data_IF_541233485763
#
_entry.id   IF_541233485763
#
_cell.length_a   1.000
_cell.length_b   1.000
_cell.length_c   1.000
_cell.angle_alpha   90.00
_cell.angle_beta   90.00
_cell.angle_gamma   90.00
#
_symmetry.space_group_name_H-M   'P 1'
#
loop_
_entity.id
_entity.type
_entity.pdbx_description
1 polymer ?
#
# COMPACT_ATOMS: atom_id res chain seq x y z
N UNK A 1 26.70 25.66 -6.55
CA UNK A 1 26.28 24.56 -5.96
C UNK A 1 26.34 23.21 -6.51
N UNK A 2 27.27 22.64 -7.03
CA UNK A 2 27.99 21.67 -7.09
C UNK A 2 27.22 20.29 -6.42
N UNK A 3 26.05 20.01 -7.44
CA UNK A 3 25.68 19.14 -6.83
C UNK A 3 25.99 18.02 -7.48
N UNK A 4 26.98 16.91 -6.51
CA UNK A 4 27.08 15.97 -7.04
C UNK A 4 26.28 14.56 -7.39
N UNK A 5 26.21 14.91 -8.73
CA UNK A 5 25.16 13.61 -9.11
C UNK A 5 25.79 12.51 -9.21
N UNK A 6 26.11 11.15 -8.63
CA UNK A 6 26.60 10.26 -8.63
C UNK A 6 25.78 9.15 -9.56
N UNK A 7 26.14 9.50 -10.99
CA UNK A 7 25.41 8.88 -12.15
C UNK A 7 25.87 6.86 -11.99
N UNK A 8 25.06 5.99 -11.28
CA UNK A 8 25.61 4.83 -11.54
C UNK A 8 24.98 4.03 -12.67
N UNK A 9 25.95 3.78 -13.81
CA UNK A 9 25.60 2.98 -15.14
C UNK A 9 25.62 1.49 -14.32
N UNK A 10 24.51 0.86 -14.42
CA UNK A 10 24.46 -0.73 -14.32
C UNK A 10 24.65 -1.37 -15.86
N UNK A 11 25.87 -1.47 -16.51
CA UNK A 11 25.47 -2.03 -17.75
C UNK A 11 25.77 -3.42 -17.76
N UNK A 12 25.47 -4.33 -17.02
CA UNK A 12 25.68 -5.58 -17.31
C UNK A 12 23.86 -5.80 -16.98
N UNK A 13 23.37 -5.71 -18.24
CA UNK A 13 21.66 -6.58 -18.60
C UNK A 13 21.68 -7.49 -17.81
N UNK A 14 20.26 -7.77 -17.57
CA UNK A 14 19.69 -9.77 -17.17
C UNK A 14 18.55 -9.22 -15.37
N UNK A 15 18.64 -10.15 -14.76
CA UNK A 15 18.00 -10.22 -13.68
C UNK A 15 18.56 -9.78 -12.52
N UNK A 16 17.94 -8.68 -11.83
CA UNK A 16 18.69 -8.86 -10.45
C UNK A 16 18.04 -9.71 -9.00
N UNK A 17 18.25 -10.37 -8.44
CA UNK A 17 17.88 -11.09 -7.18
C UNK A 17 17.30 -9.37 -5.97
N UNK A 18 18.11 -8.77 -5.59
CA UNK A 18 17.77 -7.33 -5.09
C UNK A 18 18.74 -5.81 -5.50
N UNK A 19 17.57 -5.15 -5.34
CA UNK A 19 18.01 -3.75 -6.13
C UNK A 19 17.65 -2.83 -5.18
N UNK A 20 18.53 -2.16 -3.95
CA UNK A 20 18.26 -0.97 -3.25
C UNK A 20 19.02 0.30 -3.59
N UNK A 21 17.56 1.37 -3.80
CA UNK A 21 17.80 2.61 -4.30
C UNK A 21 17.75 3.72 -3.45
N UNK A 22 19.14 4.54 -3.24
CA UNK A 22 19.82 5.22 -1.89
C UNK A 22 19.87 6.76 -2.76
N UNK A 23 20.12 6.73 -4.05
CA UNK A 23 21.14 7.81 -4.33
C UNK A 23 20.25 8.29 -5.23
N UNK A 24 20.30 10.27 -5.14
CA UNK A 24 18.88 10.66 -5.99
C UNK A 24 19.16 10.80 -7.13
N UNK A 25 20.00 10.18 -7.91
CA UNK A 25 19.63 9.62 -9.53
C UNK A 25 20.31 8.94 -9.82
N UNK A 26 19.41 7.66 -10.26
CA UNK A 26 20.46 6.41 -10.73
C UNK A 26 19.48 6.05 -12.28
N UNK A 27 20.01 5.63 -13.10
CA UNK A 27 19.96 4.92 -14.68
C UNK A 27 20.71 4.35 -14.64
N UNK A 28 19.35 2.74 -14.99
CA UNK A 28 19.96 1.13 -14.89
C UNK A 28 18.89 1.05 -16.13
N UNK A 29 19.84 1.28 -17.17
CA UNK A 29 19.03 1.08 -18.67
C UNK A 29 19.27 -0.43 -19.19
N UNK A 30 20.01 -1.28 -18.25
CA UNK A 30 19.74 -2.50 -18.88
C UNK A 30 19.12 -3.53 -18.36
N UNK A 31 18.90 -3.62 -17.22
CA UNK A 31 17.96 -4.36 -15.91
C UNK A 31 16.74 -4.13 -16.62
N UNK A 32 16.51 -6.13 -16.62
CA UNK A 32 15.28 -6.18 -17.43
C UNK A 32 14.51 -6.62 -16.06
N UNK A 33 14.53 -7.54 -15.27
CA UNK A 33 13.90 -7.89 -14.01
C UNK A 33 14.48 -7.69 -12.90
N UNK A 34 13.64 -7.43 -11.78
CA UNK A 34 14.33 -7.53 -10.48
C UNK A 34 13.21 -8.22 -9.74
N UNK A 35 13.86 -9.48 -9.09
CA UNK A 35 12.81 -10.09 -7.73
C UNK A 35 12.51 -9.03 -6.65
N UNK A 36 13.89 -8.08 -5.81
CA UNK A 36 13.58 -7.10 -4.82
C UNK A 36 13.91 -6.07 -5.29
N UNK A 37 13.29 -4.98 -5.39
CA UNK A 37 13.57 -3.46 -5.50
C UNK A 37 13.29 -2.52 -4.52
N UNK A 38 13.79 -2.02 -3.90
CA UNK A 38 13.41 -1.13 -2.80
C UNK A 38 14.16 0.19 -3.54
N UNK A 39 13.09 1.54 -3.30
CA UNK A 39 13.13 2.86 -3.66
C UNK A 39 13.32 3.43 -2.15
N UNK A 40 14.27 3.64 -2.16
CA UNK A 40 14.48 4.72 -0.51
C UNK A 40 14.83 6.02 -0.59
N UNK A 41 14.05 7.31 -0.81
CA UNK A 41 14.74 8.32 -1.21
C UNK A 41 15.47 9.19 -2.51
N UNK A 42 15.10 8.00 -3.72
CA UNK A 42 15.62 8.67 -4.76
C UNK A 42 14.71 10.19 -5.25
N UNK A 43 15.46 10.82 -5.72
CA UNK A 43 14.77 11.93 -6.71
C UNK A 43 14.75 11.92 -8.03
N UNK A 44 15.66 11.02 -8.62
CA UNK A 44 15.12 10.61 -9.97
C UNK A 44 15.50 9.26 -10.82
N UNK A 45 14.78 8.39 -10.87
CA UNK A 45 15.02 6.77 -11.34
C UNK A 45 14.32 6.80 -12.61
N UNK A 46 15.40 6.45 -13.58
CA UNK A 46 15.15 5.53 -15.30
C UNK A 46 15.59 4.45 -15.27
N UNK A 47 15.13 3.68 -15.60
CA UNK A 47 15.21 2.11 -15.94
C UNK A 47 14.10 1.56 -17.69
N UNK A 48 14.36 2.10 -18.19
CA UNK A 48 13.94 2.13 -19.54
C UNK A 48 13.77 0.53 -20.49
N UNK A 49 14.91 -0.49 -19.90
CA UNK A 49 14.28 -2.10 -20.07
C UNK A 49 14.11 -2.89 -18.98
N UNK A 50 13.35 -2.33 -17.72
CA UNK A 50 12.37 -2.76 -17.05
C UNK A 50 11.77 -3.44 -17.52
N UNK A 51 11.25 -4.94 -17.50
CA UNK A 51 10.15 -4.95 -17.66
C UNK A 51 9.04 -5.60 -16.76
N UNK A 52 9.85 -6.22 -15.32
CA UNK A 52 9.32 -6.70 -14.22
C UNK A 52 9.52 -6.68 -13.01
N UNK A 53 9.33 -6.88 -11.55
CA UNK A 53 9.61 -6.65 -10.48
C UNK A 53 8.79 -7.29 -9.39
N UNK A 54 9.34 -7.83 -9.03
CA UNK A 54 8.55 -9.41 -8.22
C UNK A 54 7.72 -8.32 -6.80
N UNK A 55 8.99 -7.50 -5.90
CA UNK A 55 8.33 -6.90 -4.98
C UNK A 55 8.97 -5.32 -5.09
N UNK A 56 8.17 -4.33 -5.29
CA UNK A 56 8.30 -3.46 -5.21
C UNK A 56 8.10 -2.50 -3.70
N UNK A 57 9.21 -2.46 -3.38
CA UNK A 57 8.76 -0.74 -2.10
C UNK A 57 9.59 0.48 -2.41
N UNK A 58 8.54 1.05 -2.02
CA UNK A 58 8.70 2.74 -2.28
C UNK A 58 8.49 3.16 -0.74
N UNK A 59 9.57 3.87 -0.46
CA UNK A 59 9.29 5.16 0.82
C UNK A 59 9.83 6.04 -0.11
N UNK A 60 9.20 7.07 0.03
CA UNK A 60 9.19 8.57 -0.29
C UNK A 60 9.97 9.68 0.64
N UNK A 61 9.81 9.35 1.90
CA UNK A 61 10.22 10.60 2.82
C UNK A 61 9.93 12.13 2.61
N UNK A 62 10.55 12.47 3.24
CA UNK A 62 9.93 14.22 2.50
C UNK A 62 9.94 14.36 1.30
N UNK A 63 11.25 13.68 0.53
CA UNK A 63 10.90 14.16 -1.15
C UNK A 63 10.35 13.39 -1.93
N UNK A 64 10.51 14.19 -2.81
CA UNK A 64 9.71 13.51 -4.53
C UNK A 64 10.48 12.84 -5.02
N UNK A 65 9.71 11.53 -4.97
CA UNK A 65 10.43 10.29 -6.47
C UNK A 65 9.59 10.36 -7.21
N UNK A 66 10.91 10.28 -8.35
CA UNK A 66 10.83 10.42 -9.93
C UNK A 66 10.75 9.19 -10.53
N UNK A 67 10.37 8.49 -10.95
CA UNK A 67 10.52 6.98 -11.50
C UNK A 67 9.97 6.93 -12.86
N UNK A 68 10.81 6.86 -13.98
CA UNK A 68 10.35 6.35 -15.04
C UNK A 68 10.93 4.74 -15.84
N UNK A 69 9.62 4.35 -15.62
CA UNK A 69 9.43 2.87 -15.62
C UNK A 69 8.85 2.33 -17.24
N UNK A 70 8.94 2.88 -18.35
CA UNK A 70 8.51 2.95 -19.48
C UNK A 70 8.11 1.19 -20.33
N UNK A 71 9.02 0.66 -19.65
CA UNK A 71 8.73 -0.51 -20.17
C UNK A 71 8.15 -1.84 -18.89
N UNK A 72 8.06 -1.47 -17.67
CA UNK A 72 7.37 -1.92 -16.92
C UNK A 72 6.22 -2.27 -17.00
N UNK A 73 5.70 -3.96 -17.13
CA UNK A 73 4.82 -4.04 -17.45
C UNK A 73 3.93 -5.18 -16.43
N UNK A 74 4.63 -5.35 -15.59
CA UNK A 74 4.16 -6.31 -14.13
C UNK A 74 5.09 -6.17 -12.94
N UNK A 75 4.19 -6.19 -11.92
CA UNK A 75 4.70 -6.50 -10.65
C UNK A 75 3.75 -7.24 -10.05
N UNK A 76 4.68 -7.87 -9.39
CA UNK A 76 3.76 -9.49 -8.14
C UNK A 76 3.46 -8.23 -6.85
N UNK A 77 4.08 -8.07 -6.40
CA UNK A 77 3.70 -7.35 -5.42
C UNK A 77 4.34 -5.87 -4.75
N UNK A 78 3.22 -4.82 -4.73
CA UNK A 78 3.86 -3.45 -4.26
C UNK A 78 3.37 -2.91 -3.18
N UNK A 79 4.19 -2.53 -2.24
CA UNK A 79 3.73 -1.90 -1.32
C UNK A 79 4.71 -0.17 -1.55
N UNK A 80 3.79 0.66 -1.75
CA UNK A 80 4.09 2.51 -1.58
C UNK A 80 3.84 3.20 0.03
N UNK A 81 4.75 4.10 0.31
CA UNK A 81 4.54 4.68 1.55
C UNK A 81 5.20 6.29 1.44
N UNK A 82 4.54 7.17 1.98
CA UNK A 82 5.01 8.75 2.12
C UNK A 82 5.31 9.06 0.22
N UNK A 83 4.09 8.72 -0.62
CA UNK A 83 4.30 9.03 -2.12
C UNK A 83 3.68 10.26 -2.41
N UNK A 84 3.28 11.33 -1.16
CA UNK A 84 2.48 12.21 -1.42
C UNK A 84 3.19 12.92 -2.37
N UNK A 85 4.04 13.50 -2.83
CA UNK A 85 5.25 14.24 -3.98
C UNK A 85 5.50 12.91 -4.96
N UNK A 86 5.18 11.93 -5.37
CA UNK A 86 5.66 10.92 -5.88
C UNK A 86 5.16 11.09 -7.53
N UNK A 87 5.78 10.84 -8.46
CA UNK A 87 5.51 10.41 -9.73
C UNK A 87 6.55 9.33 -10.25
N UNK A 88 5.11 8.70 -11.09
CA UNK A 88 5.71 6.90 -11.73
C UNK A 88 5.36 6.76 -13.19
N UNK A 89 6.57 7.19 -13.76
CA UNK A 89 5.72 7.10 -15.43
C UNK A 89 6.13 5.94 -15.83
N UNK A 90 5.07 4.61 -15.47
CA UNK A 90 4.85 3.73 -16.14
C UNK A 90 3.44 3.37 -16.95
N UNK A 91 3.27 2.66 -18.03
CA UNK A 91 2.11 2.27 -18.74
C UNK A 91 1.48 1.37 -18.29
N UNK A 92 0.17 0.53 -18.33
CA UNK A 92 -0.14 -0.66 -18.55
C UNK A 92 0.26 -1.42 -17.96
N UNK A 93 0.51 -1.33 -16.36
CA UNK A 93 1.03 -2.29 -15.28
C UNK A 93 0.41 -2.90 -14.92
N UNK A 94 0.38 -4.74 -14.95
CA UNK A 94 -0.24 -5.15 -14.01
C UNK A 94 0.15 -5.71 -12.94
N UNK A 95 -0.65 -5.36 -11.39
CA UNK A 95 -0.03 -5.73 -10.26
C UNK A 95 -0.70 -7.52 -9.98
N UNK A 96 0.22 -8.17 -10.21
CA UNK A 96 -0.39 -9.92 -10.43
C UNK A 96 -1.17 -10.38 -8.92
N UNK A 97 -0.39 -9.74 -7.92
CA UNK A 97 -0.51 -10.03 -6.22
C UNK A 97 -1.44 -8.66 -5.89
N UNK A 98 -1.07 -8.10 -4.55
CA UNK A 98 -1.31 -6.82 -3.99
C UNK A 98 -0.96 -5.58 -3.89
N UNK A 99 -1.61 -4.59 -3.70
CA UNK A 99 -0.70 -3.18 -4.13
C UNK A 99 -1.57 -2.30 -2.54
N UNK A 100 -0.25 -1.74 -2.23
CA UNK A 100 -0.73 -1.76 -0.42
C UNK A 100 0.01 0.15 -0.93
N UNK A 101 -0.81 1.13 -0.36
CA UNK A 101 -0.60 2.34 -0.41
C UNK A 101 -0.81 3.35 0.75
N UNK A 102 0.62 3.43 1.46
CA UNK A 102 0.49 4.70 2.88
C UNK A 102 1.40 3.38 4.00
N UNK A 103 1.15 4.38 5.16
CA UNK A 103 0.95 5.77 5.06
C UNK A 103 1.37 6.40 4.13
N UNK A 104 1.07 7.69 4.05
CA UNK A 104 1.75 9.10 3.79
C UNK A 104 1.66 10.15 4.77
N UNK A 105 3.08 10.93 5.42
CA UNK A 105 2.92 12.24 6.16
C UNK A 105 1.69 13.01 5.41
N UNK A 106 1.19 13.73 6.07
CA UNK A 106 0.66 14.93 5.36
C UNK A 106 1.98 16.46 5.21
N UNK A 107 2.11 16.28 3.40
CA UNK A 107 2.96 17.12 3.01
C UNK A 107 2.23 18.31 4.07
N UNK A 108 2.91 19.31 4.81
CA UNK A 108 2.58 20.32 5.14
C UNK A 108 2.32 21.47 4.18
N UNK A 109 2.75 21.51 3.45
CA UNK A 109 3.04 22.52 2.02
C UNK A 109 2.11 22.29 1.16
N UNK A 110 1.02 23.00 0.61
CA UNK A 110 -0.05 23.44 -0.03
C UNK A 110 0.42 23.15 -1.71
N UNK A 111 -0.55 22.30 -2.37
CA UNK A 111 -1.03 21.74 -3.39
C UNK A 111 -0.21 20.08 -3.81
N UNK A 112 -0.87 19.51 -3.31
CA UNK A 112 -0.83 17.90 -3.79
C UNK A 112 -1.41 17.63 -5.09
N UNK A 113 -1.35 17.78 -6.10
CA UNK A 113 -1.65 17.30 -7.62
C UNK A 113 -1.25 16.25 -7.70
N UNK A 114 -1.72 14.85 -7.13
CA UNK A 114 -1.55 13.49 -7.50
C UNK A 114 -1.68 13.23 -9.00
N UNK A 115 -0.66 13.29 -10.11
CA UNK A 115 -0.65 12.79 -11.57
C UNK A 115 0.29 11.86 -11.40
N UNK A 116 -0.06 10.56 -12.01
CA UNK A 116 0.96 9.66 -12.14
C UNK A 116 0.51 8.39 -11.41
N UNK A 117 1.36 7.96 -10.02
CA UNK A 117 1.32 6.98 -9.55
C UNK A 117 0.26 6.04 -10.40
N UNK A 118 -1.05 6.02 -9.66
CA UNK A 118 -2.12 4.98 -10.19
C UNK A 118 -2.58 4.68 -11.39
N UNK A 119 -2.17 5.77 -12.02
CA UNK A 119 -2.83 6.23 -13.60
C UNK A 119 -2.67 5.13 -14.23
N UNK A 120 -1.08 4.66 -14.49
CA UNK A 120 -0.95 3.15 -15.53
C UNK A 120 -1.74 1.89 -14.87
N UNK A 121 -1.91 1.89 -13.67
CA UNK A 121 -2.23 0.55 -13.04
C UNK A 121 -3.48 0.35 -13.99
N UNK A 122 -3.27 -1.11 -14.47
CA UNK A 122 -4.76 -1.35 -14.86
C UNK A 122 -5.18 -3.13 -14.60
N UNK A 123 -4.25 -3.94 -13.81
CA UNK A 123 -5.26 -4.64 -13.12
C UNK A 123 -4.66 -5.09 -11.49
N UNK A 124 -5.03 -5.52 -10.45
CA UNK A 124 -4.45 -5.78 -9.29
C UNK A 124 -5.30 -7.13 -8.98
N UNK A 125 -4.45 -8.39 -9.19
CA UNK A 125 -4.70 -9.49 -9.05
C UNK A 125 -5.45 -10.36 -7.71
N UNK A 126 -4.97 -9.36 -6.46
CA UNK A 126 -5.48 -9.79 -5.06
C UNK A 126 -6.12 -8.41 -4.58
N UNK A 127 -5.42 -8.02 -3.75
CA UNK A 127 -6.07 -6.73 -2.42
C UNK A 127 -5.08 -5.50 -2.96
N UNK A 128 -6.45 -4.20 -3.11
CA UNK A 128 -5.69 -2.97 -3.37
C UNK A 128 -5.96 -2.35 -1.74
N UNK A 129 -5.46 -2.01 -1.10
CA UNK A 129 -5.10 -1.47 0.27
C UNK A 129 -5.25 -0.14 0.42
N UNK A 130 -5.43 0.73 0.77
CA UNK A 130 -5.22 2.45 0.93
C UNK A 130 -5.59 2.89 2.10
N UNK A 131 -4.26 3.31 2.92
CA UNK A 131 -4.52 3.21 4.59
C UNK A 131 -3.82 4.45 4.89
N UNK A 132 -4.17 5.46 5.86
CA UNK A 132 -3.74 6.47 6.62
C UNK A 132 -2.85 7.46 5.33
N UNK A 133 -3.79 8.11 4.14
CA UNK A 133 -3.11 9.08 3.59
C UNK A 133 -3.80 10.37 4.07
N UNK A 134 -3.31 11.26 4.14
CA UNK A 134 -3.72 12.72 4.06
C UNK A 134 -3.56 13.90 3.25
N UNK A 135 -4.57 14.23 2.47
CA UNK A 135 -4.16 15.15 0.86
C UNK A 135 -4.22 14.45 0.23
N UNK A 136 -4.57 13.25 -0.25
CA UNK A 136 -4.12 12.31 -1.20
C UNK A 136 -5.03 12.02 -2.60
N UNK A 137 -4.82 12.21 -3.79
CA UNK A 137 -5.55 12.05 -4.95
C UNK A 137 -5.42 10.32 -5.66
N UNK A 138 -5.87 9.58 -5.20
CA UNK A 138 -6.11 8.24 -5.87
C UNK A 138 -6.84 7.82 -7.67
N UNK A 139 -6.34 8.34 -8.35
CA UNK A 139 -6.65 8.37 -9.47
C UNK A 139 -6.48 6.89 -10.42
N UNK A 140 -7.23 6.07 -10.33
CA UNK A 140 -7.27 4.49 -11.29
C UNK A 140 -7.94 4.76 -12.66
N UNK A 141 -6.68 5.42 -13.55
CA UNK A 141 -7.74 6.28 -15.10
C UNK A 141 -7.84 4.92 -16.00
N UNK A 142 -6.95 3.95 -15.66
CA UNK A 142 -7.56 2.30 -16.38
C UNK A 142 -7.59 1.30 -15.58
N UNK A 143 -7.75 1.17 -14.02
CA UNK A 143 -7.65 -0.13 -13.20
C UNK A 143 -9.28 -0.63 -13.38
N UNK A 144 -9.27 -1.61 -14.70
CA UNK A 144 -10.60 -2.04 -15.15
C UNK A 144 -11.18 -3.41 -13.71
N UNK A 145 -9.92 -4.01 -12.92
CA UNK A 145 -10.12 -5.27 -12.58
C UNK A 145 -9.42 -5.40 -10.76
N UNK A 146 -10.29 -5.69 -10.38
CA UNK A 146 -9.30 -6.12 -8.92
C UNK A 146 -10.06 -7.56 -8.67
N UNK A 147 -9.21 -8.29 -8.73
CA UNK A 147 -9.49 -10.21 -8.45
C UNK A 147 -9.84 -10.41 -6.90
N UNK A 148 -9.34 -9.45 -6.02
CA UNK A 148 -10.01 -9.63 -4.32
C UNK A 148 -10.44 -7.74 -3.58
N UNK A 149 -10.13 -7.40 -2.76
CA UNK A 149 -10.95 -6.73 -1.64
C UNK A 149 -10.05 -5.83 -1.80
N UNK A 150 -11.22 -4.31 -1.64
CA UNK A 150 -10.50 -2.75 -1.87
C UNK A 150 -10.84 -2.99 -0.52
N UNK A 151 -9.56 -2.38 0.27
CA UNK A 151 -9.93 -1.69 1.86
C UNK A 151 -9.39 -0.15 1.83
N UNK A 152 -10.04 0.87 2.65
CA UNK A 152 -9.99 2.04 2.00
C UNK A 152 -9.95 2.68 3.21
N UNK A 153 -8.83 2.91 4.51
CA UNK A 153 -9.23 3.16 5.88
C UNK A 153 -8.32 4.17 6.17
N UNK A 154 -8.98 5.32 7.16
CA UNK A 154 -8.64 6.29 7.75
C UNK A 154 -7.73 7.09 6.83
N UNK A 155 -8.11 7.37 5.93
CA UNK A 155 -7.91 8.30 4.87
C UNK A 155 -7.83 9.53 5.01
N UNK A 156 -7.62 10.93 5.10
CA UNK A 156 -7.91 11.96 5.48
C UNK A 156 -7.85 12.94 3.70
N UNK A 157 -9.47 13.85 3.78
CA UNK A 157 -9.11 14.70 2.86
C UNK A 157 -8.69 14.35 1.78
N UNK A 158 -9.19 12.91 1.19
CA UNK A 158 -8.34 11.75 -0.08
C UNK A 158 -9.17 12.30 -0.85
N UNK A 159 -9.10 12.21 -2.55
CA UNK A 159 -10.02 11.74 -3.39
C UNK A 159 -9.71 10.24 -3.79
N UNK A 160 -10.74 9.73 -4.34
CA UNK A 160 -10.71 8.25 -4.70
C UNK A 160 -11.50 8.39 -6.30
N UNK A 161 -11.08 7.52 -7.44
CA UNK A 161 -11.37 7.55 -8.86
C UNK A 161 -10.95 6.16 -9.10
N UNK A 162 -12.01 5.19 -8.97
CA UNK A 162 -11.86 3.64 -9.56
C UNK A 162 -13.08 3.86 -10.84
N UNK A 163 -13.30 4.86 -11.41
CA UNK A 163 -14.33 4.81 -12.28
C UNK A 163 -14.24 3.45 -13.29
N UNK A 164 -13.60 2.89 -13.85
CA UNK A 164 -13.27 2.04 -15.25
C UNK A 164 -13.23 0.23 -14.35
N UNK A 165 -13.37 0.45 -13.02
CA UNK A 165 -13.65 -0.74 -12.18
C UNK A 165 -15.03 -1.22 -12.36
N UNK A 166 -15.05 -2.54 -13.05
CA UNK A 166 -16.37 -3.01 -13.24
C UNK A 166 -16.81 -4.28 -12.38
N UNK A 167 -15.45 -5.19 -11.67
CA UNK A 167 -15.29 -6.03 -10.96
C UNK A 167 -14.70 -6.46 -9.72
N UNK A 168 -15.12 -6.12 -8.19
CA UNK A 168 -14.15 -6.74 -6.95
C UNK A 168 -14.81 -8.16 -6.40
N UNK A 169 -14.18 -8.20 -5.83
CA UNK A 169 -14.69 -9.17 -4.32
C UNK A 169 -15.55 -8.41 -3.50
N UNK A 170 -14.83 -7.49 -2.41
CA UNK A 170 -15.47 -7.24 -1.20
C UNK A 170 -14.63 -5.65 -1.16
N UNK A 171 -15.47 -4.70 -1.12
CA UNK A 171 -15.24 -3.16 -1.54
C UNK A 171 -15.44 -2.87 0.38
N UNK A 172 -14.85 -2.31 1.00
CA UNK A 172 -14.87 -1.54 2.27
C UNK A 172 -14.06 -0.44 2.75
N UNK A 173 -14.93 0.50 2.66
CA UNK A 173 -13.92 2.40 2.85
C UNK A 173 -14.82 2.59 3.80
N UNK A 174 -13.81 3.11 5.28
CA UNK A 174 -14.42 3.16 6.80
C UNK A 174 -13.20 4.31 6.84
N UNK A 175 -13.54 5.28 7.79
CA UNK A 175 -13.18 6.30 8.52
C UNK A 175 -12.00 7.14 7.53
N UNK A 176 -12.93 7.36 6.58
CA UNK A 176 -12.23 8.15 5.72
C UNK A 176 -12.72 10.17 5.51
N UNK A 177 -12.17 10.58 6.77
CA UNK A 177 -12.41 11.83 7.24
C UNK A 177 -12.54 13.07 6.19
N UNK A 178 -13.44 13.37 5.93
CA UNK A 178 -13.31 14.69 5.03
C UNK A 178 -12.89 14.37 3.17
N UNK A 179 -13.13 13.36 3.44
CA UNK A 179 -13.33 12.66 1.66
C UNK A 179 -14.38 11.89 1.50
N UNK A 180 -15.03 11.88 0.24
CA UNK A 180 -16.46 11.14 -0.32
C UNK A 180 -16.18 9.97 -0.84
N UNK A 181 -17.40 8.93 -0.41
CA UNK A 181 -16.86 7.93 -0.87
C UNK A 181 -18.20 7.45 -1.68
N UNK A 182 -18.57 6.80 -2.84
CA UNK A 182 -17.67 5.33 -2.61
C UNK A 182 -16.15 5.55 -3.80
N UNK A 183 -16.05 6.82 -4.44
CA UNK A 183 -14.63 6.96 -4.90
C UNK A 183 -15.43 6.75 -6.26
N UNK A 184 -16.39 7.17 -7.22
CA UNK A 184 -16.79 7.36 -8.78
C UNK A 184 -16.68 6.14 -9.25
N UNK A 185 -17.12 5.08 -8.27
CA UNK A 185 -17.70 3.35 -8.62
C UNK A 185 -18.28 3.38 -9.76
N UNK A 186 -18.60 4.34 -10.81
CA UNK A 186 -19.56 4.63 -11.43
C UNK A 186 -19.99 3.15 -12.82
N UNK A 187 -19.04 2.46 -13.07
CA UNK A 187 -19.46 1.38 -13.94
C UNK A 187 -19.19 -0.14 -13.11
N UNK A 188 -18.92 0.12 -11.99
CA UNK A 188 -19.12 -0.95 -10.81
C UNK A 188 -20.53 -1.91 -10.82
N UNK A 189 -20.04 -3.27 -11.73
CA UNK A 189 -21.05 -4.09 -12.31
C UNK A 189 -21.52 -5.59 -11.01
N UNK A 190 -20.27 -5.68 -10.74
CA UNK A 190 -20.48 -6.75 -9.97
C UNK A 190 -19.46 -6.80 -8.46
N UNK A 191 -19.86 -7.21 -7.39
CA UNK A 191 -19.35 -7.12 -6.02
C UNK A 191 -19.74 -8.71 -5.42
N UNK A 192 -18.83 -8.68 -4.57
CA UNK A 192 -19.44 -9.64 -3.17
C UNK A 192 -20.09 -9.12 -2.20
N UNK A 193 -19.26 -8.08 -1.25
CA UNK A 193 -19.89 -7.20 -0.53
C UNK A 193 -19.27 -6.08 -0.46
N UNK A 194 -20.03 -5.43 -0.17
CA UNK A 194 -19.80 -3.52 0.09
C UNK A 194 -20.12 -3.19 1.08
N UNK A 195 -19.24 -1.79 2.18
CA UNK A 195 -19.35 -1.89 3.16
C UNK A 195 -19.11 -0.16 3.01
N UNK A 196 -19.21 0.87 3.24
CA UNK A 196 -19.27 2.46 3.20
C UNK A 196 -19.50 2.61 5.15
N UNK A 197 -18.74 3.18 5.18
CA UNK A 197 -18.91 4.60 6.56
C UNK A 197 -17.75 5.42 6.26
N UNK A 198 -18.62 6.94 6.35
CA UNK A 198 -18.22 7.99 5.56
C UNK A 198 -19.40 9.13 4.99
N UNK A 199 -18.41 10.01 4.26
CA UNK A 199 -19.92 10.78 3.58
C UNK A 199 -20.04 10.46 2.29
N UNK A 200 -20.82 10.49 1.83
CA UNK A 200 -21.56 9.67 0.81
C UNK A 200 -21.43 10.64 -0.13
N UNK A 201 -20.67 10.67 -1.75
CA UNK A 201 -20.71 11.39 -2.67
C UNK A 201 -22.65 11.34 -3.74
N UNK A 202 -23.14 12.41 -3.22
CA UNK A 202 -24.36 12.44 -3.59
C UNK A 202 -24.38 13.38 -5.35
N UNK A 203 -23.33 13.71 -5.46
CA UNK A 203 -23.35 14.36 -7.19
C UNK A 203 -23.57 14.06 -8.11
N UNK A 204 -23.52 12.79 -7.89
CA UNK A 204 -24.21 11.83 -9.23
C UNK A 204 -25.50 11.57 -9.26
N UNK A 205 -26.25 12.03 -7.86
CA UNK A 205 -27.82 11.89 -7.46
C UNK A 205 -27.70 10.67 -6.31
N UNK A 206 -29.11 10.13 -6.10
CA UNK A 206 -29.37 8.79 -5.10
C UNK A 206 -28.08 7.68 -5.64
N UNK A 207 -28.05 7.26 -6.74
CA UNK A 207 -27.59 6.29 -7.13
C UNK A 207 -25.92 5.88 -6.96
N UNK A 208 -25.58 5.57 -6.12
CA UNK A 208 -23.91 5.72 -5.74
C UNK A 208 -23.25 4.26 -6.88
N UNK A 209 -23.93 3.32 -7.07
CA UNK A 209 -23.53 2.10 -7.93
C UNK A 209 -25.15 2.11 -9.05
N UNK A 210 -24.60 2.96 -9.99
CA UNK A 210 -25.62 3.12 -11.57
C UNK A 210 -25.64 1.98 -11.78
N UNK A 211 -24.01 1.22 -12.38
CA UNK A 211 -24.13 0.24 -13.12
C UNK A 211 -23.98 -1.10 -12.37
N UNK A 212 -24.66 -1.27 -10.81
CA UNK A 212 -24.69 -2.62 -10.24
C UNK A 212 -25.64 -3.31 -10.61
N UNK A 213 -25.51 -4.78 -11.24
CA UNK A 213 -25.64 -5.63 -11.49
C UNK A 213 -25.79 -6.61 -10.46
N UNK A 214 -25.11 -7.31 -9.72
CA UNK A 214 -25.25 -8.24 -8.76
C UNK A 214 -24.40 -7.85 -7.43
N UNK A 215 -24.99 -8.06 -6.47
CA UNK A 215 -24.39 -8.11 -5.66
C UNK A 215 -24.72 -9.62 -4.03
N UNK A 216 -23.57 -10.17 -4.37
CA UNK A 216 -23.87 -11.97 -3.81
C UNK A 216 -24.28 -11.85 -2.03
N UNK A 217 -23.35 -10.70 -1.33
CA UNK A 217 -23.59 -10.92 -0.15
C UNK A 217 -24.02 -9.45 0.22
N UNK A 218 -23.49 -8.74 1.12
CA UNK A 218 -24.65 -7.62 2.12
C UNK A 218 -23.93 -6.61 1.82
N UNK A 219 -24.38 -5.41 0.77
CA UNK A 219 -24.27 -3.90 1.45
C UNK A 219 -24.83 -2.84 2.26
N UNK A 220 -24.01 -2.73 3.34
CA UNK A 220 -23.68 -1.97 4.36
C UNK A 220 -23.44 -0.13 3.91
N UNK A 221 -24.52 0.26 4.28
CA UNK A 221 -23.93 2.07 4.34
C UNK A 221 -24.15 2.88 5.25
N UNK A 222 -22.97 3.10 5.68
CA UNK A 222 -23.65 3.99 7.21
C UNK A 222 -22.89 5.41 6.60
N UNK A 223 -23.86 6.01 6.38
CA UNK A 223 -23.54 7.43 5.92
C UNK A 223 -23.36 8.23 7.04
N UNK A 224 -22.76 9.62 6.91
CA UNK A 224 -22.21 10.50 7.80
C UNK A 224 -23.18 11.92 7.36
N UNK A 225 -23.51 11.82 6.47
CA UNK A 225 -24.17 13.04 5.77
C UNK A 225 -25.59 12.69 5.83
N UNK A 226 -26.54 13.61 5.91
CA UNK A 226 -28.11 13.63 6.59
C UNK A 226 -28.76 13.46 5.01
N UNK A 227 -28.16 14.13 4.01
CA UNK A 227 -28.99 14.01 2.45
C UNK A 227 -28.69 12.91 2.22
N UNK A 228 -28.14 11.98 2.43
CA UNK A 228 -28.16 10.51 1.41
C UNK A 228 -29.02 9.76 1.29
N UNK A 229 -30.18 9.38 0.96
CA UNK A 229 -31.36 8.81 0.68
C UNK A 229 -30.99 7.74 -0.09
N UNK A 230 -31.55 6.41 1.08
CA UNK A 230 -31.36 4.97 0.84
C UNK A 230 -32.35 4.27 -0.30
N UNK A 231 -33.51 5.14 -0.64
CA UNK A 231 -34.00 4.31 -1.57
C UNK A 231 -33.94 4.08 -2.94
N UNK A 232 -32.93 4.53 -3.28
CA UNK A 232 -32.60 3.70 -4.83
C UNK A 232 -31.61 2.38 -4.45
N UNK A 233 -30.75 2.26 -3.31
CA UNK A 233 -30.50 1.13 -2.73
C UNK A 233 -31.40 0.53 -2.46
N UNK A 234 -32.67 0.54 -1.67
CA UNK A 234 -33.78 -0.04 -1.01
C UNK A 234 -34.63 -0.66 -2.47
N UNK A 235 -34.37 0.16 -4.01
CA UNK A 235 -35.15 -0.65 -4.92
C UNK A 235 -33.91 -1.54 -5.53
N UNK A 236 -32.81 -1.48 -5.32
CA UNK A 236 -31.93 -2.33 -5.60
C UNK A 236 -32.22 -3.90 -5.20
N UNK A 237 -32.50 -3.56 -3.93
CA UNK A 237 -32.80 -4.74 -2.77
C UNK A 237 -34.20 -5.24 -3.37
N UNK A 238 -34.76 -4.35 -3.37
CA UNK A 238 -36.25 -5.24 -4.05
C UNK A 238 -36.03 -5.92 -5.10
N UNK A 239 -35.44 -5.56 -6.33
CA UNK A 239 -35.06 -6.25 -7.63
C UNK A 239 -34.20 -7.18 -7.57
N UNK A 240 -33.44 -7.45 -6.37
CA UNK A 240 -32.95 -8.82 -5.89
C UNK A 240 -31.49 -8.72 -6.78
N UNK A 241 -31.14 -7.92 -7.02
CA UNK A 241 -29.47 -6.89 -7.33
C UNK A 241 -28.66 -7.09 -6.07
N UNK A 242 -29.37 -6.56 -4.70
CA UNK A 242 -29.01 -6.47 -3.69
C UNK A 242 -29.51 -7.89 -2.64
N UNK A 243 -28.82 -8.81 -2.42
CA UNK A 243 -29.44 -9.49 -1.45
C UNK A 243 -29.85 -9.03 -0.18
N UNK A 244 -28.71 -8.91 0.82
CA UNK A 244 -29.03 -8.08 1.99
C UNK A 244 -28.15 -6.39 2.41
N UNK A 245 -29.15 -5.42 2.73
CA UNK A 245 -29.09 -4.57 2.74
C UNK A 245 -29.38 -3.59 4.02
N UNK A 246 -28.58 -3.02 4.20
CA UNK A 246 -28.35 -2.48 5.53
C UNK A 246 -27.73 -0.86 5.48
N UNK A 247 -29.27 0.51 5.48
CA UNK A 247 -28.62 1.50 4.73
C UNK A 247 -28.79 2.20 6.36
N UNK A 248 -27.78 3.56 6.86
CA UNK A 248 -28.30 4.25 7.73
C UNK A 248 -28.22 5.52 7.10
N UNK A 249 -29.26 5.89 6.39
CA UNK A 249 -29.62 7.51 5.83
C UNK A 249 -31.35 7.78 5.66
N UNK A 250 -31.58 8.48 5.16
CA UNK A 250 -33.04 8.86 5.03
C UNK A 250 -33.71 8.06 4.31
N UNK A 251 -35.22 7.80 4.65
CA UNK A 251 -35.60 6.87 3.49
C UNK A 251 -35.05 5.54 3.41
N UNK A 252 -35.02 4.34 4.60
CA UNK A 252 -34.37 2.90 4.53
C UNK A 252 -35.67 1.92 3.79
N UNK A 253 -35.94 2.54 2.94
CA UNK A 253 -36.60 1.63 1.61
C UNK A 253 -38.13 0.53 2.87
N UNK A 254 -38.51 0.75 4.03
CA UNK A 254 -39.26 0.35 4.64
C UNK A 254 -40.68 1.55 4.46
N UNK A 255 -40.83 0.75 2.88
CA UNK A 255 -42.19 0.69 2.40
C UNK A 255 -42.89 0.59 3.55
N UNK A 256 -43.62 0.74 3.97
CA UNK A 256 -44.86 0.05 5.58
C UNK A 256 -45.34 -1.18 4.64
N UNK A 257 -45.14 -1.76 5.05
CA UNK A 257 -46.03 -3.51 4.98
C UNK A 257 -47.23 -2.44 5.44
N UNK A 258 -48.48 -2.09 4.56
CA UNK A 258 -49.64 -1.96 4.91
C UNK A 258 -50.73 -2.59 5.54
N UNK A 259 -50.08 -3.12 6.71
CA UNK A 259 -50.75 -4.20 7.70
C UNK A 259 -51.37 -2.90 9.22
N UNK A 260 -52.64 -2.33 8.70
CA UNK A 260 -53.17 -1.02 8.69
C UNK A 260 -53.63 -1.81 10.51
N UNK A 261 -53.33 -0.71 11.47
CA UNK A 261 -53.44 -0.95 12.81
C UNK A 261 -53.19 0.34 13.53
N UNK A 262 -54.17 1.32 13.70
CA UNK A 262 -54.07 2.56 13.91
C UNK A 262 -53.55 2.40 15.73
N UNK A 263 -52.12 3.37 15.92
CA UNK A 263 -51.99 3.35 17.09
C UNK A 263 -50.99 4.82 16.79
N UNK A 264 -51.85 5.83 17.19
CA UNK A 264 -51.41 7.05 17.66
C UNK A 264 -50.19 7.08 19.09
N UNK A 265 -49.53 7.47 18.60
CA UNK A 265 -48.69 8.38 19.63
C UNK A 265 -47.09 8.57 19.14
N UNK A 266 -46.76 10.41 19.31
CA UNK A 266 -46.08 11.19 19.48
C UNK A 266 -44.59 10.42 19.47
N UNK A 267 -43.72 11.60 19.16
CA UNK A 267 -42.91 12.49 18.87
C UNK A 267 -41.37 11.76 19.78
N UNK A 268 -40.82 11.39 19.36
CA UNK A 268 -38.78 10.98 19.27
C UNK A 268 -38.31 11.62 18.48
N UNK A 269 -38.26 12.79 18.02
CA UNK A 269 -37.14 13.28 17.66
C UNK A 269 -35.67 13.30 18.52
N UNK A 270 -35.16 12.05 18.41
CA UNK A 270 -33.40 11.63 19.09
C UNK A 270 -32.47 13.10 18.40
N UNK A 271 -32.63 14.25 19.46
CA UNK A 271 -31.18 15.12 18.67
C UNK A 271 -30.06 14.32 18.28
N UNK A 272 -29.19 14.42 16.75
CA UNK A 272 -28.00 15.06 17.18
C UNK A 272 -27.33 15.59 17.66
N UNK A 273 -27.14 15.67 18.53
CA UNK A 273 -26.56 16.72 19.23
C UNK A 273 -26.18 16.60 20.82
N UNK A 274 -25.05 14.93 20.66
CA UNK A 274 -24.16 14.67 21.82
C UNK A 274 -23.71 13.82 20.91
N UNK A 275 -22.08 14.29 20.63
CA UNK A 275 -21.25 13.75 20.23
C UNK A 275 -19.94 14.46 21.10
N UNK A 276 -19.83 15.63 22.03
CA UNK A 276 -18.87 15.78 22.69
C UNK A 276 -18.98 15.19 24.15
N UNK A 277 -18.26 14.53 24.98
CA UNK A 277 -17.78 14.35 25.99
C UNK A 277 -18.06 13.03 26.90
N UNK A 278 -17.70 11.89 26.23
CA UNK A 278 -16.91 10.17 27.07
C UNK A 278 -16.17 9.47 26.30
N UNK A 279 -14.82 9.99 26.55
CA UNK A 279 -13.72 9.53 25.93
C UNK A 279 -12.54 9.58 26.40
N UNK A 280 -11.98 10.65 27.56
CA UNK A 280 -10.48 10.40 28.41
C UNK A 280 -10.47 9.48 29.68
N UNK A 281 -11.88 8.75 29.94
CA UNK A 281 -12.03 8.13 31.27
C UNK A 281 -11.17 7.08 30.98
N UNK A 282 -10.98 6.39 29.73
CA UNK A 282 -10.51 5.06 29.29
C UNK A 282 -9.34 4.59 29.37
N UNK A 283 -8.68 5.65 28.81
CA UNK A 283 -7.43 5.32 28.67
C UNK A 283 -5.99 5.03 29.50
N UNK A 284 -6.87 6.18 30.68
CA UNK A 284 -5.38 6.41 32.13
C UNK A 284 -5.60 4.62 32.68
N UNK A 285 -6.74 3.67 32.78
CA UNK A 285 -7.12 2.73 33.75
C UNK A 285 -6.42 1.54 32.55
N UNK A 286 -6.09 1.51 30.95
CA UNK A 286 -4.88 0.47 30.26
C UNK A 286 -3.70 1.25 30.81
N UNK A 287 -3.13 2.16 30.72
CA UNK A 287 -2.25 2.84 30.92
C UNK A 287 -1.45 1.72 32.13
N UNK A 288 -2.59 2.35 33.07
CA UNK A 288 -2.20 1.79 34.46
C UNK A 288 -1.93 0.08 34.52
N UNK A 289 -2.68 -0.56 34.00
CA UNK A 289 -2.69 -2.10 33.81
C UNK A 289 -1.26 -2.60 33.03
N UNK A 290 -1.03 -2.04 32.03
CA UNK A 290 0.07 -1.98 31.18
C UNK A 290 1.53 -1.85 32.11
N UNK A 291 1.73 -0.71 32.54
CA UNK A 291 2.42 -0.27 33.79
C UNK A 291 2.86 -1.06 34.79
N UNK A 292 1.71 -1.75 35.18
CA UNK A 292 2.01 -2.60 36.63
C UNK A 292 2.35 -4.08 36.36
N UNK A 293 2.00 -4.79 34.51
CA UNK A 293 2.34 -5.33 34.24
C UNK A 293 3.80 -5.69 33.72
N UNK A 294 4.65 -4.50 33.19
CA UNK A 294 5.62 -4.32 32.81
C UNK A 294 6.49 -4.21 34.23
N UNK A 295 5.93 -3.87 35.17
CA UNK A 295 6.65 -3.63 36.45
C UNK A 295 7.03 -5.07 37.32
N UNK A 296 5.55 -5.72 37.37
CA UNK A 296 6.00 -7.33 37.75
C UNK A 296 7.25 -8.36 37.05
N UNK A 297 6.98 -8.38 35.70
CA UNK A 297 8.12 -9.17 34.99
C UNK A 297 9.11 -8.86 35.42
N UNK A 298 9.74 -7.45 35.13
CA UNK A 298 10.77 -6.80 35.50
C UNK A 298 11.59 -7.09 37.07
N UNK A 299 10.35 -7.25 38.15
CA UNK A 299 10.78 -7.37 39.34
C UNK A 299 11.34 -8.94 39.66
N UNK A 300 10.10 -9.79 38.87
CA UNK A 300 10.29 -11.48 38.74
C UNK A 300 12.11 -11.68 38.46
N UNK A 301 12.20 -11.17 37.23
CA UNK A 301 13.58 -11.72 36.64
C UNK A 301 14.76 -10.88 37.71
N UNK A 302 14.65 -9.84 38.67
CA UNK A 302 15.42 -9.76 39.19
C UNK A 302 15.68 -10.73 40.80
N UNK A 303 14.53 -11.65 40.92
CA UNK A 303 14.95 -12.71 41.95
C UNK A 303 15.52 -14.12 41.49
N UNK A 304 15.41 -14.27 40.26
CA UNK A 304 16.45 -15.42 39.79
C UNK A 304 17.80 -15.08 39.25
N UNK A 305 18.42 -14.11 39.68
CA UNK A 305 19.83 -13.76 39.78
C UNK A 305 20.76 -14.20 40.71
N UNK A 306 20.15 -15.16 41.67
CA UNK A 306 21.26 -15.31 42.60
C UNK A 306 21.04 -16.86 42.62
N UNK A 307 22.09 -17.46 41.47
CA UNK A 307 22.61 -18.53 41.84
C UNK A 307 23.61 -18.89 40.81
N UNK A 308 25.49 -18.82 41.23
CA UNK A 308 25.90 -19.49 40.49
C UNK A 308 26.47 -20.49 40.71
N UNK A 309 26.64 -21.47 39.73
CA UNK A 309 27.67 -22.58 39.81
C UNK A 309 27.29 -23.99 39.29
N UNK A 310 28.52 -24.21 38.14
CA UNK A 310 27.94 -26.07 37.43
C UNK A 310 28.58 -25.76 36.03
N UNK A 311 29.83 -25.60 36.00
CA UNK A 311 30.88 -26.22 35.14
C UNK A 311 30.78 -27.23 34.69
N UNK A 312 29.93 -28.08 33.63
CA UNK A 312 30.58 -29.79 33.27
C UNK A 312 30.40 -30.09 31.47
N UNK A 313 31.55 -30.11 31.29
CA UNK A 313 32.32 -30.76 30.11
C UNK A 313 31.96 -31.84 29.79
N UNK A 314 31.17 -32.61 28.84
CA UNK A 314 31.73 -33.87 28.22
C UNK A 314 31.20 -34.12 26.89
N UNK A 315 32.19 -34.77 26.16
CA UNK A 315 32.53 -36.01 24.57
C UNK A 315 31.16 -36.61 24.77
N UNK A 316 30.45 -36.59 23.27
CA UNK A 316 30.15 -37.92 22.86
C UNK A 316 29.42 -37.50 21.22
N UNK A 317 30.17 -37.84 20.19
CA UNK A 317 30.71 -39.34 19.58
C UNK A 317 30.48 -39.12 18.48
N UNK A 318 30.95 -39.66 17.35
CA UNK A 318 31.37 -39.65 16.01
C UNK A 318 31.16 -41.32 15.56
N UNK A 319 29.96 -41.58 14.74
CA UNK A 319 30.17 -42.69 13.91
C UNK A 319 29.66 -42.09 12.50
N UNK A 320 31.08 -42.51 11.68
CA UNK A 320 31.66 -42.98 10.48
C UNK A 320 30.47 -44.23 9.39
N UNK A 321 31.47 -43.58 8.66
CA UNK A 321 30.54 -44.21 7.04
C UNK A 321 29.73 -45.66 7.32
N UNK A 322 28.97 -46.00 6.45
CA UNK A 322 28.28 -47.31 5.59
C UNK A 322 27.91 -46.59 4.58
N UNK A 323 28.53 -48.13 3.39
CA UNK A 323 28.63 -48.11 1.88
C UNK A 323 27.14 -48.90 2.07
N UNK A 324 26.40 -48.23 0.97
CA UNK A 324 25.48 -49.28 0.02
C UNK A 324 25.12 -49.08 -1.21
N UNK A 325 26.26 -49.80 -2.04
CA UNK A 325 25.91 -50.44 -3.13
C UNK A 325 24.38 -51.01 -3.36
N UNK A 326 23.71 -50.17 -4.74
CA UNK A 326 22.77 -51.18 -5.86
C UNK A 326 22.73 -51.00 -6.65
N UNK A 327 23.02 -51.70 -7.38
CA UNK A 327 23.54 -51.95 -9.08
C UNK A 327 21.85 -51.72 -9.45
N UNK A 328 21.90 -51.30 -10.55
CA UNK A 328 20.48 -51.67 -11.69
C UNK A 328 21.83 -50.80 -13.49
N UNK A 329 22.17 -52.68 -13.94
CA UNK A 329 22.49 -52.32 -15.73
C UNK A 329 21.09 -52.13 -16.55
N UNK A 330 22.13 -51.56 -17.34
CA UNK A 330 20.95 -51.13 -18.43
C UNK A 330 21.93 -49.95 -19.22
N UNK A 331 23.01 -50.85 -20.31
CA UNK A 331 23.76 -50.23 -21.78
C UNK A 331 22.40 -49.79 -22.69
N UNK A 332 22.36 -49.12 -23.59
CA UNK A 332 23.10 -48.92 -24.65
C UNK A 332 23.48 -47.61 -24.81
N UNK A 333 25.01 -47.89 -25.70
CA UNK A 333 25.85 -46.73 -26.41
C UNK A 333 24.81 -46.01 -27.50
N UNK A 334 25.47 -45.61 -28.55
CA UNK A 334 26.59 -44.31 -28.43
C UNK A 334 25.44 -43.21 -29.55
N UNK A 335 27.08 -41.67 -29.97
CA UNK A 335 27.86 -41.28 -29.39
C UNK A 335 28.14 -39.95 -29.54
N UNK A 336 29.24 -39.24 -29.79
CA UNK A 336 29.57 -37.96 -30.21
C UNK A 336 29.59 -36.77 -29.00
N UNK A 337 30.78 -36.32 -28.42
CA UNK A 337 31.55 -35.64 -28.19
C UNK A 337 32.37 -34.82 -29.37
N UNK A 338 32.59 -33.26 -29.20
CA UNK A 338 33.07 -32.44 -28.28
C UNK A 338 33.04 -31.14 -28.36
N UNK A 339 32.82 -30.32 -27.00
CA UNK A 339 33.89 -29.38 -26.19
C UNK A 339 32.98 -28.11 -27.11
N UNK A 340 32.73 -27.17 -26.35
CA UNK A 340 32.30 -25.54 -26.07
C UNK A 340 31.23 -25.23 -26.03
N UNK A 341 30.95 -23.73 -25.32
CA UNK A 341 31.66 -23.48 -24.15
C UNK A 341 30.87 -22.87 -22.99
N UNK A 342 31.18 -22.20 -21.76
CA UNK A 342 31.26 -22.62 -20.69
C UNK A 342 29.67 -21.51 -20.75
N UNK A 343 28.80 -21.95 -19.65
CA UNK A 343 27.93 -21.22 -18.94
C UNK A 343 28.47 -20.71 -17.75
N UNK A 344 28.84 -19.83 -17.63
CA UNK A 344 28.79 -18.66 -16.48
C UNK A 344 27.54 -18.53 -15.74
N UNK A 345 27.66 -19.49 -14.53
CA UNK A 345 26.72 -19.28 -13.54
C UNK A 345 26.87 -18.20 -12.46
N UNK A 346 26.59 -17.15 -12.85
CA UNK A 346 26.75 -15.93 -11.89
C UNK A 346 25.88 -16.23 -10.68
N UNK A 347 26.23 -17.32 -9.79
CA UNK A 347 25.55 -17.31 -8.71
C UNK A 347 25.64 -15.96 -8.01
N UNK A 348 24.61 -15.13 -7.80
CA UNK A 348 24.28 -14.63 -6.42
C UNK A 348 25.38 -12.99 -5.93
N UNK A 349 24.99 -12.37 -7.28
CA UNK A 349 25.80 -10.45 -6.74
C UNK A 349 24.84 -9.97 -6.33
N UNK A 350 25.15 -10.29 -5.03
CA UNK A 350 24.26 -8.94 -4.10
C UNK A 350 24.92 -7.81 -4.01
N UNK A 351 24.70 -7.01 -5.09
CA UNK A 351 24.95 -5.69 -4.56
C UNK A 351 24.31 -4.78 -3.45
N UNK A 352 24.89 -4.88 -1.98
CA UNK A 352 24.41 -4.45 -1.02
C UNK A 352 24.82 -2.86 -1.39
N UNK A 353 24.78 -1.90 -0.85
CA UNK A 353 24.02 -0.74 -1.02
C UNK A 353 25.58 -0.46 -2.13
N UNK A 354 24.68 0.95 -3.05
CA UNK A 354 25.32 1.86 -3.59
C UNK A 354 25.09 3.47 -3.17
N UNK A 355 25.43 3.46 -1.70
CA UNK A 355 25.91 4.44 -1.14
C UNK A 355 27.59 5.30 -1.21
N UNK A 356 27.18 6.28 -1.57
CA UNK A 356 28.68 6.78 -1.75
C UNK A 356 28.77 8.39 -1.38
N UNK A 357 29.68 8.52 -0.04
CA UNK A 357 29.61 10.14 0.23
C UNK A 357 31.16 9.31 1.11
N UNK A 358 32.09 9.41 0.48
CA UNK A 358 33.52 9.75 0.90
C UNK A 358 33.73 11.56 1.26
N UNK A 359 33.92 11.99 2.41
CA UNK A 359 33.86 13.52 2.77
C UNK A 359 35.81 14.13 2.32
N UNK A 360 36.48 14.43 1.61
CA UNK A 360 37.33 14.83 2.04
C UNK A 360 37.56 16.06 2.73
N UNK A 361 38.29 15.70 3.71
CA UNK A 361 38.93 16.78 4.83
C UNK A 361 39.54 17.87 4.27
N UNK A 362 38.41 18.93 3.93
CA UNK A 362 39.57 20.66 3.64
C UNK A 362 39.80 21.42 4.98
N UNK A 363 41.05 21.29 4.41
CA UNK A 363 42.01 22.55 5.24
C UNK A 363 41.41 23.79 5.24
N UNK A 364 41.63 24.63 6.22
CA UNK A 364 41.01 25.83 7.00
C UNK A 364 42.26 26.79 5.79
N UNK A 365 41.74 27.68 5.43
CA UNK A 365 42.71 28.78 4.64
C UNK A 365 42.07 29.94 4.89
N UNK A 366 42.55 30.84 6.10
CA UNK A 366 41.98 32.30 5.68
C UNK A 366 41.90 33.47 4.76
N UNK A 367 41.25 34.17 4.35
CA UNK A 367 40.73 35.47 3.41
C UNK A 367 39.75 36.15 4.48
N UNK A 368 40.36 37.68 4.06
CA UNK A 368 39.66 38.45 4.88
C UNK A 368 38.79 39.25 4.09
N UNK A 369 37.67 40.06 4.55
CA UNK A 369 37.30 40.90 3.78
C UNK A 369 36.05 41.47 2.70
N UNK A 370 35.21 41.58 2.28
CA UNK A 370 34.84 43.14 2.68
C UNK A 370 33.29 43.27 3.04
N UNK A 371 32.73 44.36 4.21
CA UNK A 371 31.26 44.87 4.19
C UNK A 371 30.96 45.25 2.87
N UNK A 372 29.64 45.09 2.41
CA UNK A 372 28.92 45.91 1.76
C UNK A 372 27.34 46.62 2.58
N UNK A 373 27.26 47.66 2.84
CA UNK A 373 26.20 48.55 3.36
C UNK A 373 25.24 48.79 2.17
N UNK A 374 24.28 48.14 2.18
CA UNK A 374 22.84 48.85 1.77
C UNK A 374 22.53 50.03 2.71
N UNK A 375 22.37 50.93 2.25
CA UNK A 375 21.51 51.82 2.47
C UNK A 375 20.10 52.28 1.86
N UNK A 376 18.55 51.78 2.56
CA UNK A 376 17.86 52.16 1.93
C UNK A 376 17.32 53.62 1.92
N UNK A 377 16.57 53.58 0.73
CA UNK A 377 15.39 55.40 0.64
C UNK A 377 14.64 54.60 -0.29
#
# INVERSE_FOLDING_TARGET
MLSSSSRIDLQNGGFLSKLVITASVVAAPNITEVYNMTIDQPTYLEMDSLASVDKLQVDGGDDRVIARLPNLRSIWEASMRNIANSDFEWQDVAVESSLQLGPSVPATIYNPFFYGITSGIISIGMNLIIQENGNCSFVFRKLIFIGGNVDIVGNWNSTFNFREVTRLMSLSMRNNTNSTLPGDFLNLEEAESIYLNGVIDTTAGSNIFPSLKRVRGSVVVEAWNKEFNCSKLGSLHQNGIINDLRCNGTDNGTLAATGGTNETASHAVISQGAWAGIGIGGGLLFLGVLGAAAWFILRSRRRGAHNPGGTQTENQQQPSYSTHEHASEGLYEAGGKPCGSGRAQLEGAEIQEIGGEQVPGKKTDEFMAKESKFQTA
#
